data_IF_974406045858
#
_entry.id   IF_974406045858
#
_cell.length_a   1.000
_cell.length_b   1.000
_cell.length_c   1.000
_cell.angle_alpha   90.00
_cell.angle_beta   90.00
_cell.angle_gamma   90.00
#
_symmetry.space_group_name_H-M   'P 1'
#
loop_
_entity.id
_entity.type
_entity.pdbx_description
1 polymer ?
#
# COMPACT_ATOMS: atom_id res chain seq x y z
N UNK A 1 -11.37 1.81 20.95
CA UNK A 1 -11.75 3.03 20.40
C UNK A 1 -12.86 3.30 20.90
N UNK A 2 -13.58 4.36 21.26
CA UNK A 2 -15.19 4.22 21.09
C UNK A 2 -15.62 4.18 19.72
N UNK A 3 -17.13 4.27 19.35
CA UNK A 3 -17.04 4.13 18.29
C UNK A 3 -17.69 6.04 17.92
N UNK A 4 -17.30 5.98 16.51
CA UNK A 4 -17.62 7.25 16.15
C UNK A 4 -18.66 7.82 15.98
N UNK A 5 -19.49 8.83 15.90
CA UNK A 5 -20.39 9.10 15.71
C UNK A 5 -21.24 9.48 14.16
N UNK A 6 -22.27 9.19 13.75
CA UNK A 6 -22.83 8.80 12.27
C UNK A 6 -22.31 10.26 11.47
N UNK A 7 -22.14 11.37 12.00
CA UNK A 7 -21.90 12.72 11.87
C UNK A 7 -20.58 13.38 11.14
N UNK A 8 -19.65 12.31 12.14
CA UNK A 8 -18.22 11.94 12.01
C UNK A 8 -18.13 10.85 10.54
N UNK A 9 -18.59 9.88 10.12
CA UNK A 9 -18.69 8.98 9.77
C UNK A 9 -19.18 9.51 8.15
N UNK A 10 -20.39 10.43 8.46
CA UNK A 10 -20.91 11.26 7.01
C UNK A 10 -19.12 12.16 6.57
N UNK A 11 -19.10 13.26 6.72
CA UNK A 11 -17.98 13.98 6.99
C UNK A 11 -16.59 12.78 6.52
N UNK A 12 -16.63 11.38 6.65
CA UNK A 12 -15.73 11.07 6.27
C UNK A 12 -15.90 10.48 4.82
N UNK A 13 -17.42 10.26 4.42
CA UNK A 13 -17.66 10.19 2.72
C UNK A 13 -17.70 11.25 2.16
N UNK A 14 -18.03 12.16 2.91
CA UNK A 14 -17.94 13.48 1.75
C UNK A 14 -16.89 14.06 1.64
N UNK A 15 -15.66 13.87 2.37
CA UNK A 15 -14.26 13.71 2.20
C UNK A 15 -13.98 13.30 1.11
N UNK A 16 -13.85 11.57 1.13
CA UNK A 16 -13.46 10.81 0.49
C UNK A 16 -14.43 10.39 -1.23
N UNK A 17 -15.97 10.88 -1.81
CA UNK A 17 -15.92 10.51 -2.65
C UNK A 17 -15.33 11.67 -3.53
N UNK A 18 -15.36 13.46 -3.61
CA UNK A 18 -14.38 13.68 -4.58
C UNK A 18 -13.05 13.27 -4.30
N UNK A 19 -12.28 12.84 -3.22
CA UNK A 19 -10.76 12.17 -4.06
C UNK A 19 -11.00 11.20 -4.64
N UNK A 20 -11.79 10.33 -4.71
CA UNK A 20 -12.37 9.16 -5.81
C UNK A 20 -12.21 9.86 -6.63
N UNK A 21 -12.95 10.83 -7.53
CA UNK A 21 -13.07 11.56 -8.72
C UNK A 21 -11.41 11.67 -9.25
N UNK A 22 -11.17 12.80 -7.86
CA UNK A 22 -9.88 13.37 -8.38
C UNK A 22 -8.73 12.19 -8.67
N UNK A 23 -8.66 11.26 -7.99
CA UNK A 23 -8.03 9.82 -8.45
C UNK A 23 -8.83 8.83 -9.47
N UNK A 24 -9.33 9.86 -10.18
CA UNK A 24 -10.05 9.25 -11.75
C UNK A 24 -10.93 8.26 -11.85
N UNK A 25 -11.72 7.46 -10.92
CA UNK A 25 -12.80 6.60 -10.11
C UNK A 25 -14.26 7.17 -9.97
N UNK A 26 -14.61 7.46 -10.40
CA UNK A 26 -16.17 8.09 -10.91
C UNK A 26 -17.15 6.54 -10.08
N UNK A 27 -17.18 5.16 -10.63
CA UNK A 27 -17.61 4.55 -10.27
C UNK A 27 -17.50 3.96 -8.61
N UNK A 28 -16.56 4.76 -8.37
CA UNK A 28 -16.11 4.53 -6.72
C UNK A 28 -16.66 5.54 -6.25
N UNK A 29 -16.63 6.82 -6.46
CA UNK A 29 -17.24 7.62 -5.73
C UNK A 29 -18.38 7.64 -5.91
N UNK A 30 -19.65 7.28 -6.97
CA UNK A 30 -20.90 6.92 -7.07
C UNK A 30 -21.65 5.76 -6.12
N UNK A 31 -20.31 4.85 -5.95
CA UNK A 31 -20.60 3.36 -4.86
C UNK A 31 -20.79 4.24 -3.13
N UNK A 32 -19.55 5.38 -3.08
CA UNK A 32 -19.63 5.94 -1.86
C UNK A 32 -20.61 6.73 -1.46
N UNK A 33 -21.48 7.62 -2.94
CA UNK A 33 -22.29 8.28 -2.72
C UNK A 33 -23.58 7.82 -2.29
N UNK A 34 -23.77 5.99 -2.98
CA UNK A 34 -25.23 5.52 -3.05
C UNK A 34 -24.83 5.09 -0.76
N UNK A 35 -24.15 5.11 -0.94
CA UNK A 35 -23.47 4.66 0.74
C UNK A 35 -23.75 5.44 1.85
N UNK A 36 -23.48 6.70 1.50
CA UNK A 36 -23.58 7.87 2.11
C UNK A 36 -24.87 7.77 1.99
N UNK A 37 -26.33 8.11 1.61
CA UNK A 37 -27.49 8.45 1.37
C UNK A 37 -27.99 7.33 2.16
N UNK A 38 -27.61 5.87 2.27
CA UNK A 38 -27.99 5.07 3.09
C UNK A 38 -27.61 4.89 4.26
N UNK A 39 -26.30 5.56 4.50
CA UNK A 39 -26.01 5.86 5.87
C UNK A 39 -26.60 6.85 6.70
N UNK A 40 -26.90 8.08 5.72
CA UNK A 40 -28.12 9.44 6.36
C UNK A 40 -29.42 8.75 6.46
N UNK A 41 -30.20 7.49 5.73
CA UNK A 41 -31.65 7.27 5.72
C UNK A 41 -31.61 6.02 6.86
N UNK A 42 -30.43 5.61 7.48
CA UNK A 42 -30.33 4.33 8.60
C UNK A 42 -30.90 3.57 7.96
N UNK A 43 -30.18 3.13 7.13
CA UNK A 43 -30.45 1.82 5.87
C UNK A 43 -29.13 0.46 6.74
N UNK A 44 -29.16 -0.05 5.65
CA UNK A 44 -27.66 -1.27 5.86
C UNK A 44 -26.23 -0.76 6.32
N UNK A 45 -25.78 0.17 5.49
CA UNK A 45 -24.81 0.91 5.96
C UNK A 45 -24.31 1.24 7.29
N UNK A 46 -25.76 1.56 7.45
CA UNK A 46 -25.73 2.84 9.08
C UNK A 46 -25.62 1.71 9.66
N UNK A 47 -26.38 0.46 9.84
CA UNK A 47 -26.27 -0.85 10.93
C UNK A 47 -24.81 -1.12 10.82
N UNK A 48 -24.41 -1.63 9.71
CA UNK A 48 -22.86 -2.39 9.75
C UNK A 48 -21.64 -1.04 10.49
N UNK A 49 -22.22 0.26 9.84
CA UNK A 49 -20.97 1.30 10.40
C UNK A 49 -21.28 1.94 12.06
N UNK A 50 -22.96 1.49 12.87
CA UNK A 50 -22.72 1.40 13.88
C UNK A 50 -22.01 0.52 14.85
N UNK A 51 -21.50 -0.21 14.62
CA UNK A 51 -20.19 -1.04 15.42
C UNK A 51 -18.73 -0.99 14.64
N UNK A 52 -18.67 0.12 13.98
CA UNK A 52 -17.37 0.19 13.83
C UNK A 52 -16.56 0.80 14.49
N UNK A 53 -15.34 0.66 15.58
CA UNK A 53 -14.41 1.30 15.88
C UNK A 53 -13.34 1.94 15.47
N UNK A 54 -13.31 3.19 15.80
CA UNK A 54 -11.33 3.29 14.72
C UNK A 54 -12.20 5.13 14.74
N UNK A 55 -10.88 5.55 14.13
CA UNK A 55 -11.22 6.78 13.31
C UNK A 55 -11.69 6.83 12.61
N UNK A 56 -13.10 7.43 12.02
CA UNK A 56 -14.00 7.34 11.29
C UNK A 56 -12.76 8.53 9.26
N UNK A 57 -12.25 8.90 9.79
CA UNK A 57 -10.73 9.11 8.42
C UNK A 57 -9.70 8.14 8.83
N UNK A 58 -8.87 8.12 9.65
CA UNK A 58 -7.73 7.52 9.56
C UNK A 58 -7.44 5.72 9.51
N UNK A 59 -9.14 5.46 10.20
CA UNK A 59 -8.99 3.94 9.65
C UNK A 59 -9.49 3.82 8.61
N UNK A 60 -9.82 5.20 7.21
CA UNK A 60 -10.92 4.37 6.29
C UNK A 60 -12.00 3.52 5.97
N UNK A 61 -13.13 3.82 6.66
CA UNK A 61 -14.30 2.66 6.74
C UNK A 61 -14.84 3.06 5.64
N UNK A 62 -14.80 3.80 4.85
CA UNK A 62 -15.13 3.93 3.81
C UNK A 62 -14.43 2.82 2.43
N UNK A 63 -13.15 3.36 2.37
CA UNK A 63 -12.42 2.49 1.73
C UNK A 63 -12.70 0.69 2.15
N UNK A 64 -12.75 0.92 3.49
CA UNK A 64 -12.94 -0.98 3.96
C UNK A 64 -14.17 -1.56 4.08
N UNK A 65 -15.61 -0.45 3.82
CA UNK A 65 -16.80 -0.89 3.65
C UNK A 65 -16.65 -1.46 1.99
N UNK A 66 -16.39 -0.55 1.09
CA UNK A 66 -15.92 -0.54 -0.42
C UNK A 66 -15.03 -1.76 -0.42
N UNK A 67 -14.11 -2.13 0.40
CA UNK A 67 -13.23 -3.21 -0.24
C UNK A 67 -13.63 -4.67 0.25
N UNK A 68 -14.62 -4.66 1.35
CA UNK A 68 -14.95 -5.79 1.72
C UNK A 68 -16.27 -6.25 0.81
N UNK A 69 -17.18 -5.32 0.69
CA UNK A 69 -18.58 -5.44 -0.47
C UNK A 69 -17.78 -5.96 -1.49
N UNK A 70 -16.33 -5.51 -2.37
CA UNK A 70 -15.84 -5.70 -3.59
C UNK A 70 -15.39 -7.19 -3.55
N UNK A 71 -14.87 -7.77 -1.72
CA UNK A 71 -14.26 -8.83 -1.91
C UNK A 71 -15.52 -10.24 -2.02
N UNK A 72 -16.40 -9.67 -1.59
CA UNK A 72 -17.82 -10.83 -2.05
C UNK A 72 -17.48 -10.77 -3.89
N UNK A 73 -17.73 -10.08 -4.26
CA UNK A 73 -17.68 -10.22 -5.70
C UNK A 73 -16.74 -10.71 -6.28
N UNK A 74 -15.19 -10.44 -5.93
CA UNK A 74 -14.12 -11.18 -6.27
C UNK A 74 -14.10 -13.17 -5.81
N UNK A 75 -15.34 -13.28 -4.58
CA UNK A 75 -15.09 -14.19 -3.80
C UNK A 75 -16.67 -14.99 -4.84
N UNK A 76 -17.04 -14.43 -5.66
CA UNK A 76 -18.15 -14.94 -6.41
C UNK A 76 -19.70 -15.51 -5.02
N UNK A 77 -19.59 -14.37 -4.05
CA UNK A 77 -20.77 -14.91 -3.30
C UNK A 77 -21.84 -13.83 -3.64
N UNK A 78 -21.73 -12.36 -4.26
CA UNK A 78 -22.63 -11.56 -4.44
C UNK A 78 -23.10 -11.68 -5.93
N UNK A 79 -23.93 -12.64 -6.48
CA UNK A 79 -24.05 -12.92 -8.08
C UNK A 79 -25.12 -11.54 -8.20
N UNK A 80 -25.81 -11.38 -7.59
CA UNK A 80 -26.40 -9.90 -8.09
C UNK A 80 -25.95 -8.23 -8.04
N UNK A 81 -25.22 -8.58 -7.49
CA UNK A 81 -24.19 -7.34 -7.52
C UNK A 81 -23.18 -7.87 -8.86
N UNK A 82 -22.56 -9.03 -9.14
CA UNK A 82 -21.53 -8.96 -9.85
C UNK A 82 -21.84 -9.24 -11.20
N UNK A 83 -23.62 -9.39 -11.77
CA UNK A 83 -24.02 -8.29 -13.27
C UNK A 83 -23.76 -6.95 -13.65
N UNK A 84 -23.60 -6.26 -12.31
CA UNK A 84 -23.40 -5.21 -12.59
C UNK A 84 -22.13 -4.33 -12.27
N UNK A 85 -21.16 -5.33 -11.64
CA UNK A 85 -19.72 -5.14 -10.95
C UNK A 85 -18.80 -5.52 -11.67
N UNK A 86 -17.58 -4.44 -12.71
CA UNK A 86 -17.13 -4.73 -13.38
C UNK A 86 -15.65 -6.17 -13.00
N UNK A 87 -15.78 -6.18 -11.74
CA UNK A 87 -14.73 -7.34 -10.94
C UNK A 87 -15.28 -8.86 -11.73
N UNK A 88 -16.53 -8.80 -11.90
CA UNK A 88 -16.90 -9.74 -12.54
C UNK A 88 -17.45 -10.04 -13.78
N UNK A 89 -16.80 -8.79 -14.74
CA UNK A 89 -17.51 -8.36 -15.88
C UNK A 89 -18.58 -8.00 -16.02
N UNK A 90 -19.34 -7.19 -15.00
CA UNK A 90 -20.47 -6.93 -15.39
C UNK A 90 -20.81 -5.18 -15.87
N UNK A 91 -21.54 -5.00 -16.25
CA UNK A 91 -21.66 -3.39 -16.87
C UNK A 91 -22.31 -2.65 -15.66
N UNK A 92 -21.69 -1.52 -15.35
CA UNK A 92 -22.12 -0.51 -14.69
C UNK A 92 -23.77 0.25 -14.85
N UNK A 93 -24.86 -0.31 -14.36
CA UNK A 93 -25.98 0.72 -14.78
C UNK A 93 -26.38 1.27 -13.54
N UNK A 94 -27.06 2.61 -13.52
CA UNK A 94 -27.71 3.03 -12.33
C UNK A 94 -29.14 3.45 -13.10
N UNK A 95 -30.07 3.16 -11.68
CA UNK A 95 -29.56 3.06 -10.22
C UNK A 95 -29.23 1.21 -9.78
N UNK A 96 -29.72 1.16 -10.86
CA UNK A 96 -29.71 -0.50 -10.42
C UNK A 96 -28.27 -1.71 -9.75
N UNK A 97 -27.16 -1.01 -9.96
CA UNK A 97 -25.62 -2.03 -9.50
C UNK A 97 -25.84 -0.57 -8.14
N UNK A 98 -26.19 0.48 -7.68
CA UNK A 98 -26.23 0.70 -6.29
C UNK A 98 -26.99 0.36 -5.69
N UNK A 99 -28.28 0.08 -6.37
CA UNK A 99 -29.21 -1.24 -5.24
C UNK A 99 -29.02 -2.19 -4.98
N UNK A 100 -28.05 -3.07 -6.14
CA UNK A 100 -27.36 -4.05 -5.84
C UNK A 100 -26.39 -4.42 -5.11
N UNK A 101 -25.42 -2.94 -4.87
CA UNK A 101 -24.38 -2.93 -4.10
C UNK A 101 -25.20 -2.53 -2.32
N UNK A 102 -25.85 -1.97 -2.33
CA UNK A 102 -26.48 -1.61 -0.66
C UNK A 102 -27.19 -3.57 -0.61
N UNK A 103 -28.40 -4.06 -1.41
CA UNK A 103 -28.59 -4.79 -1.06
C UNK A 103 -27.62 -6.37 -0.33
N UNK A 104 -26.57 -6.08 -1.30
CA UNK A 104 -25.25 -7.19 -1.26
C UNK A 104 -25.02 -7.05 0.53
N UNK A 105 -24.66 -5.62 0.47
CA UNK A 105 -24.42 -5.10 2.43
C UNK A 105 -25.38 -5.73 2.92
N UNK A 106 -26.42 -5.48 3.26
CA UNK A 106 -27.72 -6.10 3.71
C UNK A 106 -27.57 -7.39 3.77
N UNK A 107 -28.10 -8.54 3.23
CA UNK A 107 -27.58 -10.07 2.77
C UNK A 107 -26.38 -10.56 3.58
N UNK A 108 -25.36 -9.76 3.32
CA UNK A 108 -24.23 -10.60 4.09
C UNK A 108 -23.25 -9.19 4.91
N UNK A 109 -23.90 -8.92 5.99
CA UNK A 109 -24.14 -7.84 7.57
C UNK A 109 -22.27 -8.86 7.84
N UNK A 110 -23.23 -9.53 8.35
CA UNK A 110 -22.16 -10.86 9.42
C UNK A 110 -20.58 -11.19 8.71
N UNK A 111 -20.55 -11.12 7.27
CA UNK A 111 -19.39 -11.91 6.26
C UNK A 111 -18.83 -10.17 6.23
N UNK A 112 -19.21 -9.42 6.28
CA UNK A 112 -18.74 -8.09 5.97
C UNK A 112 -18.01 -7.21 7.14
N UNK A 113 -18.43 -7.47 8.29
CA UNK A 113 -18.32 -6.58 9.42
C UNK A 113 -16.60 -7.22 9.93
N UNK A 114 -16.35 -8.79 9.86
CA UNK A 114 -14.91 -8.94 9.96
C UNK A 114 -13.62 -8.29 8.97
N UNK A 115 -14.37 -8.57 7.84
CA UNK A 115 -13.28 -8.41 6.95
C UNK A 115 -13.19 -6.81 6.63
N UNK A 116 -14.15 -5.91 7.06
CA UNK A 116 -13.63 -4.17 7.55
C UNK A 116 -12.82 -4.27 9.22
N UNK A 117 -12.70 -5.25 9.71
CA UNK A 117 -11.80 -5.06 10.89
C UNK A 117 -10.17 -4.96 10.09
N UNK A 118 -10.09 -5.73 9.18
CA UNK A 118 -8.75 -5.84 8.41
C UNK A 118 -8.38 -4.23 7.92
N UNK A 119 -7.19 -4.22 7.96
CA UNK A 119 -6.41 -2.59 7.41
C UNK A 119 -6.77 -2.30 5.70
N UNK A 120 -7.04 -1.39 5.09
CA UNK A 120 -6.51 -0.88 3.67
C UNK A 120 -5.49 -1.43 3.13
N UNK A 121 -5.75 -1.79 2.00
CA UNK A 121 -4.45 -2.62 1.08
C UNK A 121 -4.12 -2.25 -0.32
N UNK A 122 -3.56 -1.03 -0.38
CA UNK A 122 -3.89 -0.26 -1.69
C UNK A 122 -2.61 -0.81 -2.54
N UNK A 123 -1.57 -1.65 -1.78
CA UNK A 123 -0.24 -1.89 -2.39
C UNK A 123 0.28 -1.74 -3.34
N UNK A 124 0.75 -0.11 -3.98
CA UNK A 124 0.92 0.36 -4.94
C UNK A 124 1.98 -0.07 -5.28
N UNK A 125 2.57 -0.82 -6.46
CA UNK A 125 3.52 -1.29 -7.01
C UNK A 125 4.83 -0.41 -7.76
N UNK A 126 3.75 0.75 -8.10
CA UNK A 126 4.67 1.80 -8.77
C UNK A 126 5.26 2.88 -8.04
N UNK A 127 5.38 2.47 -6.63
CA UNK A 127 6.04 3.34 -5.53
C UNK A 127 7.56 3.24 -5.79
N UNK A 128 8.07 2.41 -6.60
CA UNK A 128 8.87 1.53 -6.56
C UNK A 128 9.78 2.47 -7.75
N UNK A 129 8.57 3.24 -8.65
CA UNK A 129 9.29 4.10 -9.47
C UNK A 129 10.17 5.69 -9.09
N UNK A 130 9.57 5.94 -7.72
CA UNK A 130 10.11 7.17 -6.87
C UNK A 130 11.30 7.10 -6.42
N UNK A 131 11.29 5.59 -5.63
CA UNK A 131 12.52 5.34 -4.76
C UNK A 131 13.58 4.70 -5.25
N UNK A 132 13.67 4.40 -6.67
CA UNK A 132 14.16 3.34 -7.63
C UNK A 132 15.85 4.36 -7.03
N UNK A 133 15.54 5.85 -7.68
CA UNK A 133 16.42 6.79 -7.46
C UNK A 133 17.75 6.93 -5.93
N UNK A 134 16.30 6.33 -4.81
CA UNK A 134 16.79 6.70 -3.91
C UNK A 134 18.22 5.62 -3.60
N UNK A 135 17.53 4.37 -3.89
CA UNK A 135 18.22 2.71 -3.80
C UNK A 135 19.80 3.11 -4.84
N UNK A 136 19.86 3.62 -5.86
CA UNK A 136 20.59 3.85 -6.76
C UNK A 136 21.65 4.83 -6.12
N UNK A 137 20.97 5.74 -5.46
CA UNK A 137 22.17 6.61 -4.85
C UNK A 137 23.03 6.14 -3.73
N UNK A 138 22.21 5.37 -2.66
CA UNK A 138 22.55 4.88 -1.70
C UNK A 138 23.95 3.92 -2.34
N UNK A 139 23.70 2.81 -3.57
CA UNK A 139 24.71 1.99 -4.04
C UNK A 139 25.96 2.78 -4.47
N UNK A 140 25.61 3.86 -5.17
CA UNK A 140 26.79 4.63 -5.89
C UNK A 140 27.50 5.74 -4.39
N UNK A 141 27.15 5.73 -3.56
CA UNK A 141 27.78 7.04 -2.67
C UNK A 141 28.35 6.16 -2.09
N UNK A 142 28.05 4.49 -1.69
CA UNK A 142 28.15 3.59 -0.59
C UNK A 142 29.02 2.57 -1.27
N UNK A 143 28.92 2.13 -2.58
CA UNK A 143 29.89 1.36 -3.42
C UNK A 143 29.78 -0.63 -3.02
N UNK A 144 29.05 -0.44 -1.91
CA UNK A 144 28.22 -1.75 -1.14
C UNK A 144 27.10 -2.21 -1.54
N UNK A 145 26.85 -4.01 -1.26
CA UNK A 145 26.10 -4.14 -1.77
C UNK A 145 24.78 -3.96 -0.79
N UNK A 146 23.59 -3.91 -1.02
CA UNK A 146 22.36 -3.48 -0.32
C UNK A 146 21.78 -4.70 0.80
N UNK A 147 21.61 -4.42 2.07
CA UNK A 147 20.47 -5.32 2.65
C UNK A 147 19.27 -4.18 2.88
N UNK A 148 18.53 -4.53 2.61
CA UNK A 148 17.04 -3.90 2.46
C UNK A 148 15.95 -4.37 3.85
N UNK A 149 15.74 -3.21 4.64
CA UNK A 149 14.64 -3.59 5.54
C UNK A 149 13.38 -2.60 5.33
N UNK A 150 12.49 -3.20 4.73
CA UNK A 150 10.73 -2.53 4.54
C UNK A 150 10.21 -2.95 5.99
N UNK A 151 9.67 -1.33 6.25
CA UNK A 151 8.95 -1.74 7.42
C UNK A 151 7.45 -1.05 6.68
N UNK A 152 6.17 -1.66 7.48
CA UNK A 152 5.07 -1.66 6.42
C UNK A 152 4.80 -1.99 4.65
N UNK A 153 5.30 -3.37 4.68
CA UNK A 153 6.03 -3.77 3.19
C UNK A 153 5.43 -4.27 2.13
N UNK A 154 3.86 -3.95 2.42
CA UNK A 154 3.24 -3.61 1.31
C UNK A 154 3.01 -5.42 0.40
N UNK A 155 2.99 -6.59 1.43
CA UNK A 155 2.65 -7.51 0.55
C UNK A 155 4.23 -8.30 0.21
N UNK A 156 5.19 -7.13 0.11
CA UNK A 156 6.52 -7.54 -0.13
C UNK A 156 7.05 -7.30 -1.46
N UNK A 157 5.82 -6.09 -1.71
CA UNK A 157 6.49 -6.08 -3.62
C UNK A 157 7.34 -5.44 -4.00
N UNK A 158 7.81 -3.96 -3.33
CA UNK A 158 8.58 -2.95 -2.69
C UNK A 158 10.17 -3.87 -2.27
N UNK A 159 10.19 -4.95 -1.52
CA UNK A 159 11.11 -5.88 -1.25
C UNK A 159 12.04 -5.91 -3.20
N UNK A 160 11.46 -6.20 -3.78
CA UNK A 160 11.61 -6.97 -5.02
C UNK A 160 12.10 -5.89 -6.11
N UNK A 161 12.10 -4.68 -5.68
CA UNK A 161 12.20 -3.35 -6.53
C UNK A 161 13.30 -3.64 -7.61
N UNK A 162 14.45 -3.97 -6.99
CA UNK A 162 15.80 -4.79 -8.12
C UNK A 162 15.49 -5.92 -9.49
N UNK A 163 14.64 -6.41 -9.33
CA UNK A 163 14.69 -7.56 -10.03
C UNK A 163 13.20 -6.94 -10.87
N UNK A 164 12.97 -5.45 -11.52
CA UNK A 164 11.69 -5.42 -12.09
C UNK A 164 12.44 -4.17 -13.08
N UNK A 165 11.68 -4.58 -14.56
CA UNK A 165 12.06 -3.41 -15.39
C UNK A 165 11.47 -2.14 -15.25
N UNK A 166 11.99 -1.01 -15.48
CA UNK A 166 11.59 0.35 -15.35
C UNK A 166 11.86 1.04 -16.60
N UNK A 167 10.57 1.71 -16.87
CA UNK A 167 10.38 2.80 -17.98
C UNK A 167 10.03 4.03 -17.23
N UNK A 168 10.65 4.85 -17.11
CA UNK A 168 10.67 6.52 -16.84
C UNK A 168 11.11 7.34 -17.67
N UNK A 169 9.74 7.85 -18.29
CA UNK A 169 9.34 8.98 -19.53
C UNK A 169 10.96 8.11 -20.64
N UNK A 170 11.80 8.99 -21.16
CA UNK A 170 12.61 8.34 -21.60
C UNK A 170 13.88 7.54 -21.34
N UNK A 171 13.46 6.94 -20.06
CA UNK A 171 14.75 6.58 -19.32
C UNK A 171 14.50 4.97 -19.18
N UNK A 172 15.11 4.34 -19.10
CA UNK A 172 15.11 2.68 -18.80
C UNK A 172 16.19 2.51 -17.98
N UNK A 173 16.12 1.42 -16.76
CA UNK A 173 16.61 0.79 -16.11
C UNK A 173 16.18 -1.01 -15.76
N UNK A 174 16.96 -1.63 -15.25
CA UNK A 174 16.28 -3.32 -14.93
C UNK A 174 16.62 -3.85 -16.13
N UNK A 175 16.39 -5.29 -16.21
CA UNK A 175 16.61 -6.29 -16.45
C UNK A 175 15.17 -6.59 -17.79
N UNK A 176 15.41 -5.88 -18.85
CA UNK A 176 14.89 -6.31 -20.36
C UNK A 176 13.37 -7.58 -20.12
N UNK A 177 14.35 -8.28 -19.71
CA UNK A 177 13.65 -9.65 -19.75
C UNK A 177 12.60 -9.76 -18.50
N UNK A 178 12.27 -8.55 -17.70
CA UNK A 178 11.67 -8.88 -16.37
C UNK A 178 10.29 -9.11 -16.81
N UNK A 179 9.41 -10.11 -16.20
CA UNK A 179 8.41 -10.15 -16.11
C UNK A 179 7.50 -9.14 -15.87
N UNK A 180 8.17 -8.23 -15.23
CA UNK A 180 7.09 -6.67 -14.65
C UNK A 180 7.44 -5.80 -15.07
N UNK A 181 7.32 -4.54 -16.29
CA UNK A 181 7.81 -3.37 -16.35
C UNK A 181 7.03 -2.26 -15.67
N UNK A 182 7.55 -1.70 -14.23
CA UNK A 182 6.74 -0.41 -14.17
C UNK A 182 7.57 0.87 -15.27
N UNK A 183 5.93 1.39 -15.62
CA UNK A 183 5.89 2.89 -16.30
C UNK A 183 5.31 3.78 -15.74
N UNK A 184 6.28 4.87 -15.43
CA UNK A 184 6.05 6.08 -14.88
C UNK A 184 6.61 6.97 -15.84
N UNK A 185 5.92 8.23 -15.91
CA UNK A 185 6.22 9.34 -16.50
C UNK A 185 7.54 10.33 -15.64
N UNK A 186 8.59 10.56 -16.11
CA UNK A 186 9.38 11.59 -15.50
C UNK A 186 10.08 12.85 -16.45
N UNK A 187 9.61 13.35 -15.44
CA UNK A 187 10.38 14.59 -15.57
C UNK A 187 11.94 15.19 -14.46
N UNK A 188 12.45 16.02 -15.35
CA UNK A 188 13.45 16.46 -14.38
C UNK A 188 14.58 15.50 -14.57
N UNK A 189 16.09 15.53 -14.25
CA UNK A 189 17.02 14.66 -14.02
C UNK A 189 16.97 13.04 -14.05
N UNK A 190 17.11 12.48 -14.63
CA UNK A 190 17.68 10.76 -14.37
C UNK A 190 17.98 10.78 -13.14
N UNK A 191 18.14 9.56 -12.17
CA UNK A 191 18.64 8.89 -12.07
C UNK A 191 20.36 8.34 -12.16
N UNK A 192 21.04 8.42 -11.64
CA UNK A 192 22.20 7.38 -11.85
C UNK A 192 21.99 5.95 -12.58
N UNK A 193 21.02 6.10 -12.96
CA UNK A 193 21.18 4.81 -13.71
C UNK A 193 21.87 3.60 -14.66
N UNK A 194 23.18 4.13 -14.31
CA UNK A 194 24.62 3.51 -14.87
C UNK A 194 24.99 2.80 -13.82
N UNK A 195 24.41 3.43 -12.48
CA UNK A 195 25.20 2.52 -11.04
C UNK A 195 24.91 0.91 -10.92
N UNK A 196 25.90 0.70 -10.81
CA UNK A 196 25.54 -0.88 -10.47
C UNK A 196 25.45 -1.40 -8.77
N UNK A 197 23.85 -1.92 -8.88
CA UNK A 197 24.02 -2.23 -7.33
C UNK A 197 23.61 -3.71 -7.43
N UNK A 198 23.42 -4.38 -6.21
CA UNK A 198 23.54 -5.93 -6.06
C UNK A 198 22.23 -5.58 -4.46
N UNK A 199 21.49 -6.14 -4.30
CA UNK A 199 20.87 -6.24 -3.14
C UNK A 199 21.14 -7.86 -2.59
N UNK A 200 21.74 -7.94 -1.13
CA UNK A 200 22.66 -9.05 -0.71
C UNK A 200 21.47 -9.77 -0.02
N UNK A 201 20.65 -8.72 0.72
CA UNK A 201 19.64 -9.39 1.32
C UNK A 201 18.14 -8.76 1.42
N UNK A 202 17.83 -9.06 1.78
CA UNK A 202 15.82 -8.35 1.99
C UNK A 202 15.34 -8.62 3.33
N UNK A 203 14.66 -7.73 3.76
CA UNK A 203 13.96 -8.52 4.96
C UNK A 203 12.33 -7.45 5.37
N UNK A 204 11.40 -7.83 5.76
CA UNK A 204 10.56 -6.67 6.10
C UNK A 204 9.84 -6.96 6.99
N UNK A 205 8.76 -6.02 7.72
CA UNK A 205 7.82 -6.10 8.86
C UNK A 205 6.36 -5.31 8.39
N UNK A 206 5.13 -6.20 8.95
CA UNK A 206 4.21 -5.47 8.97
C UNK A 206 3.43 -6.00 10.07
N UNK A 207 2.54 -5.68 10.55
CA UNK A 207 1.58 -6.21 11.64
C UNK A 207 0.50 -6.98 11.56
N UNK A 208 -0.04 -7.30 9.90
CA UNK A 208 -0.76 -8.06 9.42
C UNK A 208 -0.27 -8.24 7.65
N UNK A 209 1.20 -9.42 8.08
CA UNK A 209 1.80 -9.41 6.50
C UNK A 209 0.67 -10.73 5.38
N UNK A 210 0.88 -9.75 4.37
CA UNK A 210 0.08 -10.64 3.47
C UNK A 210 1.05 -11.38 2.48
N UNK A 211 1.07 -12.47 2.06
CA UNK A 211 1.72 -13.17 0.67
C UNK A 211 0.97 -13.16 -0.09
N UNK A 212 1.34 -12.19 -1.22
CA UNK A 212 0.74 -11.79 -2.72
C UNK A 212 0.95 -13.10 -3.80
N UNK A 213 1.54 -14.30 -3.10
CA UNK A 213 1.85 -15.44 -3.52
C UNK A 213 0.68 -16.51 -3.55
N UNK A 214 -0.02 -16.03 -2.67
CA UNK A 214 -1.58 -16.66 -1.71
C UNK A 214 -2.78 -15.88 -2.64
N UNK A 215 -3.35 -17.28 -3.46
CA UNK A 215 -4.70 -16.70 -4.38
C UNK A 215 -5.75 -15.80 -3.55
N UNK A 216 -5.44 -16.53 -2.33
CA UNK A 216 -7.10 -16.09 -1.45
C UNK A 216 -6.23 -14.20 -0.48
N UNK A 217 -5.00 -14.49 -0.49
CA UNK A 217 -4.63 -13.38 -0.17
C UNK A 217 -4.62 -12.31 -0.84
N UNK A 218 -3.90 -12.71 -2.29
CA UNK A 218 -4.07 -12.07 -3.18
C UNK A 218 -5.56 -11.15 -3.29
N UNK A 219 -6.34 -11.91 -3.97
CA UNK A 219 -7.75 -11.34 -4.17
C UNK A 219 -8.17 -10.46 -2.64
N UNK A 220 -7.66 -10.60 -1.60
CA UNK A 220 -7.89 -9.88 -0.40
C UNK A 220 -7.02 -8.20 -1.11
N UNK A 221 -5.89 -8.34 -1.17
CA UNK A 221 -5.35 -7.12 -1.66
C UNK A 221 -6.29 -6.77 -2.83
N UNK A 222 -6.42 -7.09 -4.08
CA UNK A 222 -7.26 -7.14 -4.74
C UNK A 222 -8.69 -6.10 -4.85
N UNK A 223 -9.39 -6.61 -3.26
CA UNK A 223 -10.48 -6.11 -3.31
C UNK A 223 -10.57 -4.57 -2.64
N UNK A 224 -9.30 -4.25 -2.50
CA UNK A 224 -9.02 -2.75 -2.21
C UNK A 224 -8.87 -1.78 -3.38
N UNK A 225 -8.88 -2.34 -4.44
CA UNK A 225 -8.12 -1.68 -5.87
C UNK A 225 -10.00 -1.08 -6.34
N UNK A 226 -9.93 -0.28 -7.40
CA UNK A 226 -10.92 0.12 -7.57
C UNK A 226 -11.28 -0.48 -8.76
N UNK A 227 -12.50 -0.54 -8.97
CA UNK A 227 -12.74 -1.66 -10.30
C UNK A 227 -12.93 -1.24 -11.86
N UNK A 228 -12.86 0.34 -11.82
CA UNK A 228 -12.69 1.17 -12.82
C UNK A 228 -10.84 1.00 -13.20
N UNK A 229 -10.07 0.41 -12.53
CA UNK A 229 -9.04 0.48 -12.66
C UNK A 229 -8.13 -0.27 -12.91
N UNK A 230 -8.58 -1.00 -14.27
CA UNK A 230 -7.91 -2.34 -14.55
C UNK A 230 -6.60 -2.34 -14.68
N UNK A 231 -6.05 -1.33 -15.41
CA UNK A 231 -4.80 -1.78 -15.63
C UNK A 231 -3.54 -1.40 -14.10
N UNK A 232 -4.53 -0.42 -13.11
CA UNK A 232 -3.42 -1.05 -12.09
C UNK A 232 -3.80 -2.44 -11.28
N UNK A 233 -4.76 -3.03 -11.72
CA UNK A 233 -5.08 -4.17 -10.87
C UNK A 233 -4.49 -5.66 -11.92
N UNK A 234 -4.38 -5.51 -13.08
CA UNK A 234 -3.57 -6.07 -13.84
C UNK A 234 -2.05 -6.29 -13.52
N UNK A 235 -1.03 -4.44 -12.88
CA UNK A 235 0.21 -4.31 -12.78
C UNK A 235 0.20 -5.51 -10.77
N UNK A 236 -0.82 -5.20 -10.07
CA UNK A 236 -0.74 -5.89 -9.12
C UNK A 236 -0.55 -7.21 -9.28
N UNK A 237 -1.46 -7.91 -10.57
CA UNK A 237 -1.20 -9.32 -10.66
C UNK A 237 -0.17 -9.64 -11.15
N UNK A 238 0.36 -8.70 -12.05
CA UNK A 238 1.67 -9.10 -12.72
C UNK A 238 2.89 -8.78 -11.62
N UNK A 239 2.76 -8.34 -10.81
CA UNK A 239 4.20 -8.12 -9.47
C UNK A 239 3.65 -9.15 -8.89
N UNK A 240 2.58 -9.63 -8.42
CA UNK A 240 2.45 -10.99 -7.55
C UNK A 240 3.33 -12.29 -8.18
N UNK A 241 2.84 -12.44 -9.44
CA UNK A 241 3.28 -13.87 -10.21
C UNK A 241 5.14 -12.95 -10.41
N UNK A 242 5.62 -12.09 -10.51
CA UNK A 242 7.22 -11.58 -10.55
C UNK A 242 7.65 -11.86 -9.21
N UNK A 243 6.98 -12.35 -8.15
CA UNK A 243 7.52 -12.91 -6.57
C UNK A 243 8.24 -14.21 -6.98
N UNK A 244 9.67 -14.53 -6.49
CA UNK A 244 9.74 -15.90 -6.03
C UNK A 244 9.83 -17.09 -5.59
N UNK A 245 8.44 -16.56 -4.72
CA UNK A 245 7.71 -17.23 -3.48
C UNK A 245 7.77 -16.19 -2.54
N UNK A 246 7.03 -16.62 -0.69
CA UNK A 246 6.42 -15.64 0.06
C UNK A 246 7.53 -14.96 0.57
N UNK A 247 7.47 -13.87 0.24
CA UNK A 247 8.53 -12.29 0.65
C UNK A 247 8.86 -12.43 2.05
N UNK A 248 9.81 -12.18 2.54
CA UNK A 248 10.52 -12.34 4.12
C UNK A 248 10.05 -11.14 4.75
N UNK A 249 8.24 -11.39 5.07
CA UNK A 249 8.13 -9.84 5.79
C UNK A 249 7.64 -10.59 7.28
N UNK A 250 7.80 -10.46 8.05
CA UNK A 250 7.55 -11.20 9.84
C UNK A 250 6.60 -10.08 10.36
N UNK A 251 5.69 -11.07 10.84
CA UNK A 251 4.57 -9.80 11.71
C UNK A 251 4.96 -9.69 13.20
N UNK A 252 5.41 -8.10 12.72
CA UNK A 252 6.24 -7.49 14.24
C UNK A 252 5.83 -6.34 13.84
N UNK A 253 5.93 -5.24 15.02
CA UNK A 253 5.60 -3.97 14.95
C UNK A 253 7.36 -3.04 14.42
N UNK A 254 6.92 -2.10 13.60
CA UNK A 254 7.89 -1.38 12.76
C UNK A 254 9.06 -1.37 13.65
N UNK A 255 8.69 -0.48 14.96
CA UNK A 255 9.72 0.27 16.35
C UNK A 255 10.83 -1.17 16.45
N UNK A 256 9.72 -2.11 16.51
CA UNK A 256 10.72 -3.57 17.50
C UNK A 256 11.19 -3.65 16.26
N UNK A 257 11.40 -4.08 15.45
CA UNK A 257 11.85 -4.29 13.96
C UNK A 257 13.13 -3.94 13.41
N UNK A 258 12.50 -2.69 13.62
CA UNK A 258 13.73 -0.93 13.11
C UNK A 258 14.79 -1.18 14.45
N UNK A 259 14.71 -1.65 16.19
CA UNK A 259 15.18 -1.40 16.88
C UNK A 259 16.30 -2.62 16.80
N UNK A 260 15.49 -3.56 16.69
CA UNK A 260 16.25 -4.86 16.29
C UNK A 260 17.69 -5.20 15.05
N UNK A 261 17.29 -4.98 13.67
CA UNK A 261 17.95 -4.71 12.74
C UNK A 261 18.38 -3.85 12.73
N UNK A 262 18.79 -2.82 13.47
CA UNK A 262 20.24 -1.82 13.38
C UNK A 262 20.62 -1.72 14.45
N UNK A 263 20.09 -3.18 15.94
CA UNK A 263 21.21 -2.86 17.11
C UNK A 263 22.95 -3.39 16.52
N UNK A 264 23.15 -3.86 15.32
CA UNK A 264 24.20 -3.92 15.00
C UNK A 264 24.61 -3.90 13.31
N UNK A 265 25.10 -3.06 12.55
CA UNK A 265 24.99 -3.25 11.34
C UNK A 265 26.61 -3.67 10.86
N UNK A 266 26.09 -4.64 9.83
CA UNK A 266 27.21 -5.73 9.61
C UNK A 266 28.30 -4.89 8.06
N UNK A 267 29.26 -5.59 8.05
CA UNK A 267 30.30 -4.79 7.78
C UNK A 267 30.26 -5.78 6.48
N UNK A 268 30.56 -4.58 5.19
CA UNK A 268 30.70 -4.84 3.69
C UNK A 268 29.30 -4.68 2.83
N UNK A 269 28.42 -4.39 3.70
CA UNK A 269 26.88 -3.94 3.38
C UNK A 269 26.54 -3.04 3.22
N UNK A 270 25.84 -2.00 2.95
CA UNK A 270 25.35 -0.89 3.22
C UNK A 270 23.44 -1.18 3.97
N UNK A 271 23.45 -0.88 5.06
CA UNK A 271 21.74 -1.59 5.65
C UNK A 271 21.09 0.05 5.16
N UNK A 272 19.75 -0.71 4.66
CA UNK A 272 19.05 0.32 4.06
C UNK A 272 17.28 -0.05 4.58
N UNK A 273 17.09 1.28 5.84
CA UNK A 273 15.54 1.16 6.12
C UNK A 273 14.67 2.13 4.92
N UNK A 274 13.74 1.33 4.59
CA UNK A 274 13.10 1.59 3.53
C UNK A 274 11.21 1.77 3.88
N UNK A 275 10.84 2.65 3.71
CA UNK A 275 9.12 2.57 3.81
C UNK A 275 8.22 3.49 2.64
N UNK A 276 7.16 2.92 2.37
CA UNK A 276 6.56 4.03 1.32
C UNK A 276 4.89 4.43 2.20
N UNK A 277 4.37 4.98 1.83
CA UNK A 277 2.70 5.56 2.41
C UNK A 277 2.35 4.39 3.56
N UNK A 278 3.02 4.51 4.39
CA UNK A 278 2.66 3.64 5.49
C UNK A 278 2.88 5.18 7.35
N UNK A 279 3.85 6.25 7.01
CA UNK A 279 3.98 6.51 8.17
C UNK A 279 3.20 7.44 9.03
N UNK A 280 1.88 7.78 8.43
CA UNK A 280 1.06 8.50 9.44
C UNK A 280 0.09 7.61 9.73
N UNK A 281 0.02 6.00 9.14
CA UNK A 281 -0.23 4.97 10.02
C UNK A 281 0.32 4.56 11.38
N UNK A 282 1.50 4.95 11.54
CA UNK A 282 1.99 4.99 12.46
C UNK A 282 2.32 5.74 13.61
N UNK A 283 1.92 5.00 15.21
CA UNK A 283 1.07 5.66 16.03
C UNK A 283 2.62 6.87 16.62
N UNK A 284 2.55 8.20 16.72
CA UNK A 284 3.74 9.13 17.30
C UNK A 284 4.92 8.56 17.82
N UNK A 285 4.06 8.31 19.17
CA UNK A 285 5.40 7.24 20.15
C UNK A 285 6.05 6.38 19.22
N UNK A 286 5.32 5.58 18.26
CA UNK A 286 5.92 4.48 17.62
C UNK A 286 7.61 4.87 16.75
N UNK A 287 6.78 6.44 16.18
CA UNK A 287 7.62 7.17 14.96
C UNK A 287 8.71 8.08 15.57
N UNK A 288 8.58 8.25 16.86
CA UNK A 288 9.76 8.81 17.49
C UNK A 288 10.62 7.41 17.94
N UNK A 289 10.29 6.01 18.33
CA UNK A 289 10.86 4.96 18.60
C UNK A 289 11.71 4.59 17.48
N UNK A 290 11.60 4.38 16.46
CA UNK A 290 12.17 4.40 15.05
C UNK A 290 13.31 5.32 14.44
N UNK A 291 12.59 6.69 15.28
CA UNK A 291 13.57 7.70 14.69
C UNK A 291 15.00 7.46 15.97
N UNK A 292 14.64 7.68 16.88
CA UNK A 292 15.95 7.36 18.14
C UNK A 292 16.85 6.03 17.59
N UNK A 293 15.86 5.18 17.08
CA UNK A 293 17.26 3.72 16.90
C UNK A 293 17.48 4.06 15.11
N UNK A 294 16.99 4.71 14.73
CA UNK A 294 17.59 5.11 13.17
C UNK A 294 19.47 5.78 13.76
N UNK A 295 18.63 6.86 14.51
CA UNK A 295 19.59 8.09 15.02
C UNK A 295 21.35 7.03 15.63
N UNK A 296 20.80 6.75 16.58
CA UNK A 296 21.74 5.91 16.98
C UNK A 296 22.41 4.63 16.81
N UNK A 297 22.01 4.25 16.00
CA UNK A 297 22.33 3.19 14.44
C UNK A 297 22.95 4.49 13.52
N UNK A 298 22.63 5.54 13.49
CA UNK A 298 23.64 6.16 12.41
C UNK A 298 25.38 6.40 13.24
N UNK A 299 24.79 6.97 14.45
CA UNK A 299 26.31 7.05 15.29
C UNK A 299 27.24 6.84 15.46
N UNK A 300 26.64 4.95 15.06
CA UNK A 300 27.80 4.07 15.27
C UNK A 300 28.06 3.21 13.29
N UNK A 301 27.57 4.08 12.51
CA UNK A 301 27.78 3.78 11.12
C UNK A 301 29.29 4.18 10.80
N UNK A 302 30.12 2.88 9.75
CA UNK A 302 31.15 3.69 9.31
C UNK A 302 30.94 3.44 7.89
N UNK A 303 32.18 3.50 7.10
CA UNK A 303 32.79 3.76 5.75
C UNK A 303 32.20 1.75 5.12
N UNK A 304 32.54 0.90 6.29
CA UNK A 304 32.00 -0.50 5.93
C UNK A 304 30.95 -0.52 6.45
N UNK A 305 30.33 0.01 7.20
CA UNK A 305 29.08 -0.64 7.60
C UNK A 305 28.05 0.38 7.58
N UNK A 306 27.98 1.14 6.29
CA UNK A 306 26.94 2.77 6.21
C UNK A 306 25.43 2.17 6.55
N UNK A 307 24.69 2.96 7.11
CA UNK A 307 23.25 2.96 7.47
C UNK A 307 22.80 4.17 6.13
N UNK A 308 21.49 3.95 5.61
CA UNK A 308 20.61 4.63 5.06
C UNK A 308 19.29 4.63 5.59
N UNK A 309 18.29 6.04 5.13
CA UNK A 309 16.78 5.64 6.15
C UNK A 309 16.82 6.35 4.35
N UNK A 310 15.68 5.55 3.65
CA UNK A 310 14.94 6.13 2.61
C UNK A 310 13.37 6.25 2.36
N UNK A 311 12.70 7.14 2.45
CA UNK A 311 11.31 7.32 2.76
C UNK A 311 10.75 8.08 1.32
N UNK A 312 9.60 7.25 1.03
CA UNK A 312 8.37 7.45 0.43
C UNK A 312 7.06 7.75 0.74
N UNK A 313 7.30 9.65 1.41
CA UNK A 313 5.56 9.41 2.32
C UNK A 313 5.17 11.19 1.62
N UNK A 314 4.11 11.33 1.11
CA UNK A 314 3.31 11.96 1.29
C UNK A 314 3.78 13.34 2.69
N UNK A 315 4.25 14.57 2.18
CA UNK A 315 4.32 15.68 3.03
C UNK A 315 2.92 16.02 3.42
N UNK A 316 1.99 16.11 2.58
CA UNK A 316 0.25 16.50 2.49
C UNK A 316 -0.29 15.48 1.51
N UNK A 317 -1.69 15.84 0.90
CA UNK A 317 -2.52 15.46 0.27
C UNK A 317 -2.29 15.09 -1.59
N UNK A 318 -0.95 16.60 -1.60
CA UNK A 318 -1.32 16.38 -2.97
C UNK A 318 -0.03 15.69 -3.84
N UNK A 319 0.77 15.38 -3.03
CA UNK A 319 2.31 14.53 -3.79
C UNK A 319 2.84 14.18 -2.49
N UNK A 320 3.70 12.90 -3.07
CA UNK A 320 4.74 12.27 -2.49
C UNK A 320 6.10 12.82 -2.64
N UNK A 321 7.02 12.86 -1.11
CA UNK A 321 8.33 13.03 -1.15
C UNK A 321 8.76 12.04 -0.99
N UNK A 322 10.39 12.39 -1.69
CA UNK A 322 11.59 10.90 -1.62
C UNK A 322 12.53 11.83 -1.01
N UNK A 323 12.44 11.46 0.45
CA UNK A 323 13.49 11.28 1.42
C UNK A 323 14.56 10.78 1.47
N UNK A 324 15.50 10.98 1.36
CA UNK A 324 17.16 9.91 1.60
C UNK A 324 18.31 10.30 2.36
N UNK A 325 18.56 9.76 3.52
CA UNK A 325 19.50 10.31 4.45
C UNK A 325 20.56 8.76 4.38
N UNK A 326 22.03 9.49 4.62
CA UNK A 326 22.73 8.68 4.53
C UNK A 326 24.06 8.61 5.73
N UNK A 327 24.33 7.54 6.44
CA UNK A 327 25.43 7.98 7.77
C UNK A 327 26.90 7.12 6.92
N UNK A 328 27.34 7.47 5.84
CA UNK A 328 28.28 6.98 5.34
C UNK A 328 29.68 6.40 6.09
N UNK A 329 29.67 6.75 7.40
CA UNK A 329 30.96 6.34 8.51
C UNK A 329 31.84 8.07 9.34
#
# INVERSE_FOLDING_TARGET
MSAPSREALVDAFERQIPACRDAGSELTARLMERSLEDLRAGGPVARLLAHFEGHPFLDAPCQRLLGAVQGLVLAGKAPELARHHPFAGGTPEWPALGDAFVAAIDAHLDEIAPRMARQVQTNEVRRCCGLLGGFLEIARETGLPLRLLEIGSSAGLILYWDRYRYELGPHRWGDPASPLTLRCDWSGPPPALDTAVEVASRRGCDIAPIDATDPEELRFIQSFYWADQADRMALLESAARALPGPAPVERIGAGDFVARETAGLPAGVATVLHHSTMWWYVPREEQERITAAMEAAGGRATAQAPLAWLRSEPPNLDCVEIRLRIWPG
#
